data_IF_276057079019
#
_entry.id   IF_276057079019
#
_cell.length_a   1.000
_cell.length_b   1.000
_cell.length_c   1.000
_cell.angle_alpha   90.00
_cell.angle_beta   90.00
_cell.angle_gamma   90.00
#
_symmetry.space_group_name_H-M   'P 1'
#
loop_
_entity.id
_entity.type
_entity.pdbx_description
1 polymer ?
#
# COMPACT_ATOMS: atom_id res chain seq x y z
N UNK A 1 8.44 5.09 -10.35
CA UNK A 1 8.25 4.14 -9.96
C UNK A 1 8.41 2.91 -11.38
N UNK A 2 8.94 1.42 -11.41
CA UNK A 2 9.46 0.86 -11.70
C UNK A 2 8.41 -0.34 -11.37
N UNK A 3 7.98 -0.81 -12.36
CA UNK A 3 6.73 -2.12 -12.12
C UNK A 3 7.86 -2.95 -12.08
N UNK A 4 7.76 -4.22 -11.58
CA UNK A 4 8.47 -5.34 -11.41
C UNK A 4 8.00 -6.40 -12.87
N UNK A 5 9.15 -6.41 -14.02
CA UNK A 5 8.13 -7.41 -15.26
C UNK A 5 8.52 -8.85 -14.93
N UNK A 6 8.86 -9.68 -13.80
CA UNK A 6 9.14 -10.76 -13.33
C UNK A 6 8.24 -11.66 -13.46
N UNK A 7 8.12 -12.39 -14.91
CA UNK A 7 7.47 -13.48 -15.06
C UNK A 7 7.64 -14.96 -14.97
N UNK A 8 6.62 -15.71 -14.42
CA UNK A 8 7.13 -17.13 -14.64
C UNK A 8 5.59 -18.14 -14.88
N UNK A 9 6.36 -19.28 -15.04
CA UNK A 9 5.21 -20.52 -15.40
C UNK A 9 4.59 -21.10 -13.94
N UNK A 10 3.48 -21.17 -13.51
CA UNK A 10 3.55 -21.48 -12.32
C UNK A 10 2.64 -23.26 -12.68
N UNK A 11 3.73 -23.82 -11.68
CA UNK A 11 3.60 -24.99 -11.22
C UNK A 11 2.27 -25.98 -10.82
N UNK A 12 1.40 -25.53 -12.05
CA UNK A 12 -0.20 -26.13 -11.82
C UNK A 12 -0.64 -27.22 -10.85
N UNK A 13 0.23 -28.12 -11.04
CA UNK A 13 -0.35 -29.74 -9.72
C UNK A 13 0.23 -29.02 -8.20
N UNK A 14 1.02 -28.51 -8.27
CA UNK A 14 1.28 -27.84 -6.76
C UNK A 14 -0.02 -26.74 -6.70
N UNK A 15 -0.10 -25.97 -7.42
CA UNK A 15 -1.17 -24.76 -7.29
C UNK A 15 -2.09 -25.22 -6.88
N UNK A 16 -2.77 -26.59 -7.42
CA UNK A 16 -3.70 -27.09 -7.71
C UNK A 16 -4.03 -28.18 -5.99
N UNK A 17 -3.33 -28.39 -5.36
CA UNK A 17 -2.96 -29.13 -4.22
C UNK A 17 -3.26 -28.21 -3.38
N UNK A 18 -2.26 -26.83 -3.49
CA UNK A 18 -2.73 -25.76 -2.35
C UNK A 18 -3.94 -24.93 -2.87
N UNK A 19 -5.04 -25.21 -3.51
CA UNK A 19 -5.81 -24.67 -3.54
C UNK A 19 -7.63 -25.88 -2.67
N UNK A 20 -6.89 -27.04 -3.23
CA UNK A 20 -8.07 -28.01 -2.32
C UNK A 20 -7.41 -28.12 -0.90
N UNK A 21 -6.28 -27.58 -0.36
CA UNK A 21 -5.76 -28.03 1.00
C UNK A 21 -5.58 -26.49 1.68
N UNK A 22 -5.93 -25.43 1.42
CA UNK A 22 -5.92 -23.90 2.01
C UNK A 22 -7.27 -24.06 2.66
N UNK A 23 -6.83 -23.49 4.16
CA UNK A 23 -7.48 -23.55 4.80
C UNK A 23 -8.55 -22.53 4.54
N UNK A 24 -9.95 -22.75 4.69
CA UNK A 24 -11.49 -22.58 4.31
C UNK A 24 -11.87 -23.05 3.34
N UNK A 25 -10.95 -23.24 2.20
CA UNK A 25 -11.05 -23.30 1.03
C UNK A 25 -11.28 -21.94 -0.21
N UNK A 26 -10.98 -22.13 -1.11
CA UNK A 26 -11.14 -21.05 -1.92
C UNK A 26 -13.06 -20.66 -2.27
N UNK A 27 -12.79 -19.24 -1.54
CA UNK A 27 -14.78 -18.88 -1.39
C UNK A 27 -15.52 -19.19 -2.81
N UNK A 28 -14.73 -19.07 -4.06
CA UNK A 28 -15.28 -19.78 -5.18
C UNK A 28 -14.25 -20.03 -6.12
N UNK A 29 -14.90 -21.47 -7.05
CA UNK A 29 -14.34 -22.54 -8.08
C UNK A 29 -13.33 -20.69 -9.18
N UNK A 30 -12.08 -21.22 -9.32
CA UNK A 30 -11.14 -20.54 -10.29
C UNK A 30 -11.93 -20.53 -11.51
N UNK A 31 -12.32 -19.54 -11.88
CA UNK A 31 -12.82 -19.88 -13.55
C UNK A 31 -12.21 -20.44 -14.65
N UNK A 32 -10.83 -19.67 -14.32
CA UNK A 32 -10.00 -20.17 -15.66
C UNK A 32 -8.44 -20.57 -15.24
N UNK A 33 -8.29 -22.14 -15.19
CA UNK A 33 -6.98 -22.62 -15.30
C UNK A 33 -6.66 -22.71 -16.79
N UNK A 34 -6.97 -22.09 -18.16
CA UNK A 34 -6.81 -22.79 -18.77
C UNK A 34 -4.59 -22.28 -19.35
N UNK A 35 -4.72 -22.90 -20.52
CA UNK A 35 -2.87 -23.77 -20.82
C UNK A 35 -1.98 -22.74 -21.21
N UNK A 36 -1.52 -21.14 -20.71
CA UNK A 36 -0.95 -20.66 -20.07
C UNK A 36 -0.59 -19.76 -19.01
N UNK A 37 -0.32 -20.79 -17.89
CA UNK A 37 -0.78 -20.38 -16.39
C UNK A 37 0.98 -18.92 -15.79
N UNK A 38 0.99 -17.98 -16.41
CA UNK A 38 2.35 -17.26 -16.19
C UNK A 38 1.96 -16.32 -15.54
N UNK A 39 2.42 -16.40 -14.30
CA UNK A 39 2.36 -14.97 -13.66
C UNK A 39 2.76 -13.90 -13.32
N UNK A 40 2.81 -12.69 -13.46
CA UNK A 40 3.73 -11.70 -13.22
C UNK A 40 3.64 -10.85 -11.76
N UNK A 41 4.69 -10.34 -11.33
CA UNK A 41 5.17 -9.96 -9.82
C UNK A 41 4.09 -8.77 -10.13
N UNK A 42 3.44 -8.93 -8.32
CA UNK A 42 2.61 -7.59 -8.16
C UNK A 42 3.10 -6.90 -7.09
N UNK A 43 4.50 -6.83 -7.08
CA UNK A 43 5.13 -6.06 -5.94
C UNK A 43 5.72 -4.71 -6.46
N UNK A 44 5.62 -4.71 -8.17
CA UNK A 44 5.95 -3.48 -8.35
C UNK A 44 7.80 -3.33 -7.99
N UNK A 45 8.43 -2.53 -7.99
CA UNK A 45 9.39 -2.37 -7.75
C UNK A 45 10.03 -2.56 -6.11
N UNK A 46 10.94 -3.29 -6.25
CA UNK A 46 11.74 -4.07 -4.53
C UNK A 46 13.07 -4.58 -4.99
N UNK A 47 14.06 -5.16 -3.92
CA UNK A 47 15.19 -5.12 -4.10
C UNK A 47 15.40 -6.79 -4.38
N UNK A 48 16.28 -7.34 -5.47
CA UNK A 48 16.52 -8.18 -6.00
C UNK A 48 16.67 -9.56 -5.27
N UNK A 49 16.94 -9.76 -3.51
CA UNK A 49 16.78 -10.36 -2.35
C UNK A 49 15.00 -10.43 -1.90
N UNK A 50 14.47 -10.06 -2.84
CA UNK A 50 12.80 -10.35 -2.11
C UNK A 50 12.58 -11.15 -3.49
N UNK A 51 11.54 -12.40 -3.02
CA UNK A 51 10.95 -13.40 -3.56
C UNK A 51 9.83 -11.85 -4.13
N UNK A 52 10.20 -12.49 -5.54
CA UNK A 52 8.92 -11.97 -6.50
C UNK A 52 7.56 -12.53 -5.61
N UNK A 53 6.10 -12.05 -5.81
CA UNK A 53 4.83 -12.12 -5.33
C UNK A 53 4.17 -12.17 -6.56
N UNK A 54 3.25 -13.59 -6.40
CA UNK A 54 1.82 -13.01 -7.17
C UNK A 54 0.11 -13.74 -6.50
N UNK A 55 -0.73 -12.99 -6.58
CA UNK A 55 -2.07 -13.02 -6.22
C UNK A 55 -2.45 -14.56 -6.77
N UNK A 56 -3.13 -15.90 -6.11
CA UNK A 56 -3.19 -16.76 -6.44
C UNK A 56 -4.76 -16.69 -6.67
N UNK A 57 -5.09 -16.99 -5.18
CA UNK A 57 -6.52 -16.79 -4.89
C UNK A 57 -6.92 -15.71 -4.11
N UNK A 58 -7.47 -14.69 -4.19
CA UNK A 58 -8.02 -13.45 -3.03
C UNK A 58 -8.81 -14.82 -1.68
N UNK A 59 -9.08 -14.01 -0.97
CA UNK A 59 -10.04 -14.35 0.37
C UNK A 59 -11.03 -13.21 0.24
N UNK A 60 -12.25 -13.75 0.01
CA UNK A 60 -13.67 -12.48 0.00
C UNK A 60 -13.60 -12.21 1.08
N UNK A 61 -13.42 -13.00 2.44
CA UNK A 61 -13.50 -11.88 3.49
C UNK A 61 -12.29 -11.62 3.88
N UNK A 62 -11.72 -10.53 4.48
CA UNK A 62 -10.13 -9.74 4.74
C UNK A 62 -10.14 -10.38 5.72
N UNK A 63 -10.61 -10.65 6.84
CA UNK A 63 -9.87 -11.62 7.90
C UNK A 63 -9.32 -12.80 7.72
N UNK A 64 -9.82 -13.13 6.74
CA UNK A 64 -8.92 -14.53 5.67
C UNK A 64 -8.16 -14.20 5.06
N UNK A 65 -6.85 -15.18 4.98
CA UNK A 65 -5.23 -14.89 4.40
C UNK A 65 -5.71 -15.35 2.79
N UNK A 66 -5.37 -14.40 1.86
CA UNK A 66 -5.04 -14.91 0.71
C UNK A 66 -4.03 -16.39 0.15
N UNK A 67 -4.39 -16.86 -1.12
CA UNK A 67 -3.05 -17.32 -1.42
C UNK A 67 -2.31 -16.65 -2.69
N UNK A 68 -0.98 -17.12 -2.01
CA UNK A 68 0.04 -16.59 -2.61
C UNK A 68 1.06 -17.79 -3.20
N UNK A 69 1.36 -16.63 -4.82
CA UNK A 69 2.84 -17.62 -4.64
C UNK A 69 3.89 -16.52 -5.04
N UNK A 70 4.96 -17.26 -3.92
CA UNK A 70 6.09 -16.42 -4.21
C UNK A 70 7.23 -17.33 -4.38
N UNK A 71 7.95 -16.48 -5.59
CA UNK A 71 9.57 -17.20 -6.30
C UNK A 71 11.16 -16.86 -6.17
N UNK A 72 11.79 -16.60 -6.70
CA UNK A 72 13.07 -16.23 -6.75
C UNK A 72 13.86 -16.95 -7.82
N UNK A 73 14.51 -16.38 -8.71
CA UNK A 73 15.47 -16.95 -9.72
C UNK A 73 14.68 -16.79 -10.80
N UNK A 74 14.91 -17.57 -12.04
CA UNK A 74 14.13 -17.76 -13.45
C UNK A 74 13.49 -19.05 -13.39
N UNK A 75 12.80 -19.37 -14.63
CA UNK A 75 12.44 -20.67 -14.76
C UNK A 75 13.17 -21.82 -14.64
N UNK A 76 14.51 -21.63 -15.47
CA UNK A 76 15.41 -22.52 -15.19
C UNK A 76 15.70 -22.78 -13.57
N UNK A 77 16.09 -21.94 -12.96
CA UNK A 77 16.68 -22.42 -11.55
C UNK A 77 15.70 -21.88 -10.13
N UNK A 78 14.67 -21.72 -10.58
CA UNK A 78 13.83 -20.92 -9.31
C UNK A 78 13.39 -21.93 -8.75
N UNK A 79 13.54 -21.40 -7.24
CA UNK A 79 12.74 -21.56 -6.08
C UNK A 79 12.00 -20.68 -6.08
N UNK A 80 10.62 -21.87 -5.33
CA UNK A 80 9.41 -21.42 -5.07
C UNK A 80 8.65 -21.99 -3.94
N UNK A 81 7.33 -20.90 -3.35
CA UNK A 81 6.84 -21.48 -2.13
C UNK A 81 4.75 -21.11 -2.33
N UNK A 82 4.24 -22.03 -2.27
CA UNK A 82 3.20 -21.60 -2.56
C UNK A 82 2.67 -21.71 -1.11
N UNK A 83 1.82 -20.40 -0.49
CA UNK A 83 0.93 -20.37 0.83
C UNK A 83 0.04 -19.31 1.26
N UNK A 84 -0.61 -19.25 2.10
CA UNK A 84 -1.29 -18.35 2.48
C UNK A 84 -0.56 -17.40 3.15
N UNK A 85 -1.18 -15.96 3.02
CA UNK A 85 -0.78 -15.07 4.13
C UNK A 85 -2.02 -13.61 4.15
N UNK A 86 -1.98 -13.68 5.55
CA UNK A 86 -2.77 -12.35 5.36
C UNK A 86 -2.72 -10.83 4.56
N UNK A 87 -3.84 -10.42 4.57
CA UNK A 87 -3.66 -8.82 3.89
C UNK A 87 -3.74 -7.93 4.78
N UNK A 88 -2.58 -6.79 3.60
CA UNK A 88 -2.26 -6.15 4.52
C UNK A 88 -3.48 -4.85 4.81
N UNK A 89 -2.80 -4.70 6.23
CA UNK A 89 -3.98 -4.17 7.17
C UNK A 89 -3.96 -2.44 6.71
N UNK A 90 -3.69 -2.17 5.82
CA UNK A 90 -2.93 -0.33 5.14
C UNK A 90 -4.58 -0.59 4.44
N UNK A 91 -4.73 0.81 4.59
CA UNK A 91 -6.44 1.64 4.08
C UNK A 91 -5.46 2.63 3.35
N UNK A 92 -5.33 2.95 1.69
CA UNK A 92 -5.19 4.13 0.92
C UNK A 92 -6.95 4.55 0.67
N UNK A 93 -6.48 6.01 0.61
CA UNK A 93 -7.02 6.83 0.55
C UNK A 93 -7.09 7.00 -1.25
N UNK A 94 -8.31 7.26 -2.22
CA UNK A 94 -8.38 7.80 -3.51
C UNK A 94 -8.67 9.02 -3.56
N UNK A 95 -7.54 10.05 -3.50
CA UNK A 95 -7.71 11.47 -3.19
C UNK A 95 -8.71 12.14 -3.84
N UNK A 96 -8.94 11.53 -5.44
CA UNK A 96 -10.02 12.03 -6.10
C UNK A 96 -11.47 12.10 -5.44
N UNK A 97 -11.57 11.02 -4.71
CA UNK A 97 -12.84 10.18 -4.50
C UNK A 97 -13.27 10.41 -2.63
N UNK A 98 -11.95 10.73 -2.12
CA UNK A 98 -12.22 10.24 -0.59
C UNK A 98 -12.45 8.52 -0.31
N UNK A 99 -12.06 7.84 -0.81
CA UNK A 99 -12.39 6.47 -1.53
C UNK A 99 -11.28 6.06 -0.41
N UNK A 100 -11.58 5.00 0.33
CA UNK A 100 -11.39 4.27 1.11
C UNK A 100 -11.15 3.03 0.31
N UNK A 101 -10.01 2.61 0.18
CA UNK A 101 -9.59 1.15 -0.17
C UNK A 101 -8.37 0.22 0.63
N UNK A 102 -9.00 -0.92 0.78
CA UNK A 102 -7.82 -1.62 1.51
C UNK A 102 -6.51 -2.13 0.84
N UNK A 103 -4.99 -2.16 0.85
CA UNK A 103 -4.71 -2.67 0.17
C UNK A 103 -4.35 -4.26 -0.04
N UNK A 104 -4.17 -4.35 -1.75
CA UNK A 104 -4.72 -5.49 -2.15
C UNK A 104 -3.21 -6.76 -2.26
N UNK A 105 -2.55 -6.36 -1.46
CA UNK A 105 -1.51 -7.21 -1.34
C UNK A 105 -1.24 -7.72 0.50
N UNK A 106 -0.39 -8.75 0.45
CA UNK A 106 0.05 -9.19 1.62
C UNK A 106 0.53 -8.44 2.91
N UNK A 107 0.74 -8.86 3.91
CA UNK A 107 1.15 -7.98 5.07
C UNK A 107 2.54 -7.83 4.85
N UNK A 108 3.70 -7.14 5.15
CA UNK A 108 4.88 -7.11 4.93
C UNK A 108 5.35 -7.35 3.41
N UNK A 109 4.24 -7.10 2.75
CA UNK A 109 4.92 -6.83 1.10
C UNK A 109 5.92 -5.36 1.54
N UNK A 110 7.03 -5.67 0.61
CA UNK A 110 8.16 -4.54 0.19
C UNK A 110 7.45 -3.18 -0.21
N UNK A 111 6.53 -3.32 -1.18
CA UNK A 111 6.04 -2.25 -1.63
C UNK A 111 5.33 -0.72 -0.84
N UNK A 112 5.82 -0.07 -1.42
CA UNK A 112 5.44 1.53 -0.15
C UNK A 112 4.05 2.04 -0.70
N UNK A 113 3.20 2.03 0.56
CA UNK A 113 2.26 3.03 0.11
C UNK A 113 2.31 4.49 -0.31
N UNK A 114 0.84 5.05 -0.37
CA UNK A 114 0.79 6.17 -0.80
C UNK A 114 1.53 7.36 0.11
N UNK A 115 1.24 7.37 1.42
CA UNK A 115 2.27 7.86 2.46
C UNK A 115 3.75 7.95 2.47
N UNK A 116 4.28 6.72 2.16
CA UNK A 116 5.73 6.73 1.80
C UNK A 116 6.15 7.27 0.73
N UNK A 117 5.13 8.20 -0.17
CA UNK A 117 5.89 8.71 -1.36
C UNK A 117 5.76 10.41 -0.36
N UNK A 118 7.25 10.89 -0.53
CA UNK A 118 7.53 12.33 -0.63
C UNK A 118 6.78 13.03 -2.14
N UNK A 119 5.96 14.25 -1.84
CA UNK A 119 5.53 15.02 -2.67
C UNK A 119 6.36 16.13 -2.46
N UNK A 120 7.30 16.73 -2.76
CA UNK A 120 8.05 17.59 -3.08
C UNK A 120 7.42 19.04 -3.27
N UNK A 121 6.28 19.11 -4.40
CA UNK A 121 5.09 20.27 -4.10
C UNK A 121 4.45 20.65 -3.53
N UNK A 122 3.85 19.16 -2.29
CA UNK A 122 3.44 19.77 -1.26
C UNK A 122 4.28 20.72 0.05
N UNK A 123 5.50 20.53 0.04
CA UNK A 123 6.21 21.06 1.08
C UNK A 123 6.25 22.51 0.01
N UNK A 124 6.41 22.87 -0.83
CA UNK A 124 6.59 24.14 -1.63
C UNK A 124 5.57 25.31 -1.46
N UNK A 125 4.21 24.33 -1.31
CA UNK A 125 2.96 25.00 -1.57
C UNK A 125 2.35 25.46 0.13
N UNK A 126 3.04 24.38 0.67
CA UNK A 126 2.67 24.71 2.01
C UNK A 126 3.53 25.92 2.82
N UNK A 127 4.85 26.00 1.96
CA UNK A 127 5.47 27.15 2.70
C UNK A 127 5.56 28.64 2.12
N UNK A 128 5.32 28.55 0.87
CA UNK A 128 4.43 29.69 0.28
C UNK A 128 3.48 30.38 1.11
N UNK A 129 2.58 29.39 1.51
CA UNK A 129 1.44 30.13 2.26
C UNK A 129 2.06 30.53 3.89
N UNK A 130 3.14 30.57 4.43
CA UNK A 130 3.31 30.74 5.50
C UNK A 130 4.05 32.58 5.56
N UNK A 131 4.20 32.80 3.93
CA UNK A 131 5.64 34.15 3.91
C UNK A 131 4.66 35.13 3.39
N UNK A 132 3.12 34.97 3.58
CA UNK A 132 2.69 36.31 2.71
C UNK A 132 1.53 36.67 4.14
N UNK A 133 1.73 36.21 5.13
CA UNK A 133 1.20 36.59 6.39
C UNK A 133 1.77 37.91 7.43
N UNK A 134 2.95 38.07 7.01
CA UNK A 134 3.91 39.04 7.63
C UNK A 134 3.95 40.73 6.52
N UNK A 135 3.13 41.29 6.47
CA UNK A 135 3.33 42.03 6.03
C UNK A 135 2.04 43.59 5.85
N UNK A 136 1.75 43.84 7.54
CA UNK A 136 1.11 45.57 7.85
C UNK A 136 0.34 45.16 8.95
N UNK A 137 1.22 45.34 9.80
CA UNK A 137 0.65 46.17 11.25
C UNK A 137 1.76 47.16 11.54
N UNK A 138 1.51 48.00 10.64
CA UNK A 138 1.39 49.67 11.17
C UNK A 138 1.56 50.01 12.59
N UNK A 139 2.56 50.40 12.83
CA UNK A 139 3.06 51.35 13.94
C UNK A 139 1.64 52.10 14.27
N UNK A 140 1.16 52.28 15.47
CA UNK A 140 0.74 53.46 16.31
C UNK A 140 0.75 53.13 17.65
N UNK A 141 1.95 53.82 18.05
CA UNK A 141 1.94 54.20 19.95
C UNK A 141 1.12 55.26 20.42
N UNK A 142 -0.02 55.25 20.84
CA UNK A 142 -0.32 56.67 21.95
C UNK A 142 -0.11 55.85 23.25
N UNK A 143 0.58 56.29 24.10
CA UNK A 143 0.54 56.61 26.11
C UNK A 143 -0.72 57.03 25.87
N UNK A 144 -1.62 56.22 26.75
CA UNK A 144 -2.47 57.31 27.75
C UNK A 144 -2.57 56.37 29.28
N UNK A 145 -2.45 56.71 30.50
CA UNK A 145 -2.51 56.68 31.41
C UNK A 145 -3.76 56.76 32.30
N UNK A 146 -4.53 56.34 32.88
CA UNK A 146 -5.34 56.36 34.15
C UNK A 146 -5.57 55.03 35.00
N UNK A 147 -5.33 54.89 36.06
CA UNK A 147 -5.50 53.91 37.08
C UNK A 147 -6.94 54.72 38.25
N UNK A 148 -8.14 53.27 37.48
CA UNK A 148 -9.20 53.43 38.73
C UNK A 148 -9.84 52.08 38.41
N UNK A 149 -9.70 50.96 39.67
CA UNK A 149 -10.65 50.65 40.17
C UNK A 149 -11.78 49.64 39.25
N UNK A 150 -11.93 48.07 39.88
CA UNK A 150 -12.16 47.83 40.94
C UNK A 150 -12.55 46.06 41.16
N UNK A 151 -12.00 45.91 42.41
CA UNK A 151 -12.72 44.63 42.86
C UNK A 151 -13.33 43.78 42.37
N UNK A 152 -13.20 42.33 42.53
CA UNK A 152 -14.08 41.24 43.22
C UNK A 152 -13.62 39.60 42.87
N UNK A 153 -14.09 38.28 44.02
CA UNK A 153 -14.09 38.84 45.36
C UNK A 153 -12.89 37.67 45.85
#
# INVERSE_FOLDING_TARGET
>A
MLQCTALTRLPLSEVLTALVTMPYGPDAPPDDFTLDHYVLCELGEHRADIDHAALLCPAENPDRPALWFFWSGTDTDRTHRITTAPWCPAVLRHLRTDAALPCSLFTGHPTGHSWDITDPLADLIAGAAGADTDTDTDTDTDASDDPRKRHRP
#
